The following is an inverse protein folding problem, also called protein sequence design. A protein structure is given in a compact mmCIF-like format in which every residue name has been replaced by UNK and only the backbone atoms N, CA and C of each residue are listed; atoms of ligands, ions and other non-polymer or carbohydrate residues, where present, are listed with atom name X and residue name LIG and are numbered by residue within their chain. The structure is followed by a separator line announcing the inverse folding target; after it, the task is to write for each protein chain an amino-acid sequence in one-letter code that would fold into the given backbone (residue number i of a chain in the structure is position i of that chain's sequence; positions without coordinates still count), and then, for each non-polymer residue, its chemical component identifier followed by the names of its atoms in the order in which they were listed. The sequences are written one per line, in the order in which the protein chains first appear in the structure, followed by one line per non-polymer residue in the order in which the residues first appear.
data_IF_299095198491
#
_entry.id   IF_299095198491
#
_cell.length_a   1.000
_cell.length_b   1.000
_cell.length_c   1.000
_cell.angle_alpha   90.00
_cell.angle_beta   90.00
_cell.angle_gamma   90.00
#
_symmetry.space_group_name_H-M   'P 1'
#
loop_
_entity.id
_entity.type
_entity.pdbx_description
1 polymer ?
#
# COMPACT_ATOMS: atom_id res chain seq x y z
N UNK A 1 -5.43 17.81 6.59
CA UNK A 1 -5.12 17.98 5.28
C UNK A 1 -6.62 17.79 4.20
N UNK A 2 -7.40 17.47 4.41
CA UNK A 2 -8.94 17.42 3.39
C UNK A 2 -9.14 18.55 2.85
N UNK A 3 -9.20 20.02 3.54
CA UNK A 3 -9.89 20.91 2.88
C UNK A 3 -8.48 21.47 1.66
N UNK A 4 -7.35 21.06 1.96
CA UNK A 4 -5.88 21.52 0.97
C UNK A 4 -5.64 20.32 0.43
N UNK A 5 -6.17 18.73 -0.01
CA UNK A 5 -5.74 18.32 -0.51
C UNK A 5 -6.43 18.37 -2.03
N UNK A 6 -5.84 17.85 -3.03
CA UNK A 6 -6.98 17.88 -4.28
C UNK A 6 -7.80 16.82 -4.26
N UNK A 7 -8.76 16.73 -4.86
CA UNK A 7 -10.38 15.66 -4.64
C UNK A 7 -9.64 14.54 -5.19
N UNK A 8 -8.93 14.62 -6.38
CA UNK A 8 -8.04 13.38 -7.11
C UNK A 8 -6.83 12.14 -5.51
N UNK A 9 -6.05 13.19 -5.09
CA UNK A 9 -4.89 12.97 -4.00
C UNK A 9 -5.99 12.72 -3.07
N UNK A 10 -6.98 12.96 -2.65
CA UNK A 10 -7.99 12.64 -1.31
C UNK A 10 -8.44 11.35 -1.46
N UNK A 11 -9.23 11.20 -3.49
CA UNK A 11 -9.55 9.81 -3.47
C UNK A 11 -8.66 8.68 -3.55
N UNK A 12 -7.45 8.53 -3.98
CA UNK A 12 -6.18 8.12 -3.65
C UNK A 12 -5.41 7.05 -2.27
N UNK A 13 -5.47 8.67 -1.31
CA UNK A 13 -5.20 8.72 -0.04
C UNK A 13 -6.41 7.64 0.61
N UNK A 14 -7.51 7.99 0.33
CA UNK A 14 -8.78 6.61 0.98
C UNK A 14 -8.70 5.45 0.50
N UNK A 15 -8.14 5.38 -0.77
CA UNK A 15 -8.25 4.01 -1.58
C UNK A 15 -6.51 3.34 -0.29
N UNK A 16 -5.97 3.86 -0.59
CA UNK A 16 -4.47 3.56 0.24
C UNK A 16 -4.56 3.44 1.73
N UNK A 17 -5.71 4.05 2.28
CA UNK A 17 -6.38 3.99 3.62
C UNK A 17 -7.10 2.61 3.66
N UNK A 18 -7.91 2.39 3.24
CA UNK A 18 -8.87 1.74 3.08
C UNK A 18 -8.22 0.35 2.42
N UNK A 19 -7.13 -0.16 1.52
CA UNK A 19 -6.22 -1.11 1.56
C UNK A 19 -4.97 -1.89 2.37
N UNK A 20 -4.57 -0.63 3.43
CA UNK A 20 -4.19 -0.67 4.49
C UNK A 20 -4.85 -1.43 5.65
N UNK A 21 -5.87 -0.66 6.08
CA UNK A 21 -6.99 -1.55 6.87
C UNK A 21 -7.33 -3.13 6.76
N UNK A 22 -7.35 -3.08 5.52
CA UNK A 22 -7.86 -4.15 4.81
C UNK A 22 -6.82 -5.57 5.28
N UNK A 23 -5.63 -4.56 4.99
CA UNK A 23 -4.39 -5.52 5.04
C UNK A 23 -3.89 -6.17 6.66
N UNK A 24 -3.84 -4.86 7.52
CA UNK A 24 -4.31 -5.12 9.17
C UNK A 24 -5.51 -5.85 9.87
N UNK A 25 -6.66 -5.62 9.32
CA UNK A 25 -7.72 -6.40 9.34
C UNK A 25 -7.15 -8.33 9.23
N UNK A 26 -6.67 -8.44 8.38
CA UNK A 26 -6.57 -9.56 7.57
C UNK A 26 -5.37 -10.49 8.91
N UNK A 27 -4.39 -9.49 9.07
CA UNK A 27 -3.15 -10.02 9.99
C UNK A 27 -3.82 -9.96 11.13
N UNK A 28 -4.84 -9.14 11.45
CA UNK A 28 -5.51 -9.69 12.87
C UNK A 28 -6.66 -10.93 13.40
N UNK A 29 -6.60 -11.41 12.03
CA UNK A 29 -7.41 -12.45 12.13
C UNK A 29 -6.59 -13.46 12.82
N UNK A 30 -7.30 -14.32 14.09
CA UNK A 30 -6.64 -15.24 14.95
C UNK A 30 -6.04 -16.98 13.71
N UNK A 31 -6.73 -16.91 12.52
CA UNK A 31 -6.52 -18.03 11.26
C UNK A 31 -5.60 -17.58 10.60
N UNK A 32 -5.25 -16.33 10.53
CA UNK A 32 -4.33 -16.04 9.58
C UNK A 32 -2.57 -16.90 9.24
N UNK A 33 -2.40 -17.14 8.50
CA UNK A 33 -1.04 -17.85 8.20
C UNK A 33 -0.49 -17.73 7.01
N UNK A 34 1.18 -17.42 6.75
CA UNK A 34 1.94 -17.34 5.65
C UNK A 34 2.09 -18.39 5.11
N UNK A 35 1.28 -19.32 5.72
CA UNK A 35 1.38 -21.25 5.06
C UNK A 35 0.22 -21.38 4.34
N UNK A 36 -0.87 -20.22 4.40
CA UNK A 36 -2.11 -20.66 3.89
C UNK A 36 -2.18 -19.66 2.08
N UNK A 37 -2.24 -20.43 0.91
CA UNK A 37 -2.11 -19.45 -0.32
C UNK A 37 -3.23 -18.53 -0.47
N UNK A 38 -4.16 -18.80 0.00
CA UNK A 38 -5.47 -18.07 0.08
C UNK A 38 -4.76 -17.14 1.20
N UNK A 39 -4.39 -17.10 1.88
CA UNK A 39 -3.60 -15.41 2.37
C UNK A 39 -2.55 -14.38 2.37
N UNK A 40 -2.15 -15.78 1.81
CA UNK A 40 -0.61 -14.84 0.78
C UNK A 40 -1.16 -14.12 -0.13
N UNK A 41 -2.05 -14.34 -1.55
CA UNK A 41 -2.77 -14.22 -2.35
C UNK A 41 -3.76 -12.72 -2.16
N UNK A 42 -4.41 -13.01 -0.74
CA UNK A 42 -4.97 -11.96 -0.28
C UNK A 42 -4.09 -11.22 -0.05
N UNK A 43 -2.93 -10.90 0.64
CA UNK A 43 -2.27 -9.79 1.18
C UNK A 43 -1.36 -9.59 0.05
N UNK A 44 -1.06 -10.29 -1.14
CA UNK A 44 -0.52 -9.74 -2.49
C UNK A 44 -1.36 -8.99 -3.09
N UNK A 45 -2.49 -9.41 -3.33
CA UNK A 45 -3.71 -8.52 -3.86
C UNK A 45 -3.68 -7.35 -3.60
N UNK A 46 -4.10 -6.83 -2.23
CA UNK A 46 -3.51 -5.42 -1.29
C UNK A 46 -2.65 -4.78 -1.66
N UNK A 47 -1.29 -5.35 -1.72
CA UNK A 47 0.05 -4.72 -1.63
C UNK A 47 0.19 -3.90 -3.01
N UNK A 48 -0.39 -4.71 -4.32
CA UNK A 48 -0.42 -4.23 -5.79
C UNK A 48 -1.58 -3.25 -5.65
N UNK A 49 -2.56 -3.65 -5.50
CA UNK A 49 -3.27 -2.35 -4.89
C UNK A 49 -2.91 -1.19 -4.32
N UNK A 50 -2.06 -1.20 -3.39
CA UNK A 50 -1.42 -0.05 -2.66
C UNK A 50 -0.68 0.41 -3.71
N UNK A 51 0.27 -0.67 -5.01
CA UNK A 51 1.36 -0.04 -5.36
C UNK A 51 0.54 1.11 -6.70
N UNK A 52 -0.73 0.65 -6.87
CA UNK A 52 -1.66 1.45 -8.07
C UNK A 52 -1.95 2.52 -7.48
N UNK A 53 -2.13 2.64 -6.15
CA UNK A 53 -2.66 4.08 -5.62
C UNK A 53 -1.94 5.17 -5.81
N UNK A 54 -0.60 4.22 -5.84
CA UNK A 54 0.74 5.02 -5.38
C UNK A 54 1.32 5.37 -4.46
N UNK A 55 1.97 6.88 -4.36
CA UNK A 55 3.16 6.81 -3.21
C UNK A 55 2.15 7.25 -1.71
N UNK A 56 1.99 6.86 -0.55
CA UNK A 56 1.57 7.43 0.53
C UNK A 56 1.58 8.95 0.52
N UNK A 57 0.84 9.57 1.27
CA UNK A 57 1.49 10.85 1.82
C UNK A 57 2.57 11.00 2.85
N UNK A 58 3.68 11.87 2.17
CA UNK A 58 4.67 12.39 2.45
C UNK A 58 4.85 12.85 4.04
N UNK A 59 3.79 13.49 4.87
CA UNK A 59 3.28 13.49 6.27
C UNK A 59 3.47 12.49 6.79
N UNK A 60 2.84 11.07 6.16
CA UNK A 60 2.78 10.12 6.82
C UNK A 60 3.79 8.78 6.71
N UNK A 61 4.61 9.04 5.75
CA UNK A 61 5.68 8.24 5.71
C UNK A 61 6.92 9.13 5.13
N UNK A 62 7.40 9.27 7.05
CA UNK A 62 8.73 10.17 7.98
C UNK A 62 9.68 10.24 6.48
N UNK A 63 10.65 9.35 6.76
CA UNK A 63 11.88 8.66 5.57
C UNK A 63 11.11 8.25 4.45
N UNK A 64 11.09 9.12 2.98
CA UNK A 64 10.33 8.47 2.12
C UNK A 64 11.38 7.91 1.47
N UNK A 65 12.76 7.74 1.48
CA UNK A 65 13.41 6.81 1.16
C UNK A 65 13.08 5.17 1.66
N UNK A 66 12.30 4.78 2.79
CA UNK A 66 12.14 3.59 3.41
C UNK A 66 10.67 3.14 2.50
N UNK A 67 10.01 4.48 2.92
CA UNK A 67 8.96 4.19 2.22
C UNK A 67 8.91 4.16 0.22
N UNK A 68 9.70 4.16 -0.27
CA UNK A 68 10.21 3.97 -1.99
C UNK A 68 10.69 2.84 -1.95
N UNK A 69 11.71 2.42 -0.85
CA UNK A 69 12.03 1.23 -1.32
C UNK A 69 10.57 0.14 -0.49
N UNK A 70 9.52 0.46 0.55
CA UNK A 70 8.81 -0.53 0.74
C UNK A 70 7.52 -0.63 0.02
N UNK A 71 7.26 0.46 -1.13
CA UNK A 71 5.89 0.75 -1.75
C UNK A 71 6.17 0.56 -2.87
N UNK A 72 7.59 0.61 -3.32
CA UNK A 72 7.75 0.40 -5.01
C UNK A 72 7.92 2.25 -5.86
N UNK A 73 7.94 3.10 -5.29
CA UNK A 73 8.33 3.81 -6.05
C UNK A 73 9.33 4.46 -6.51
N UNK A 74 10.32 3.77 -7.41
CA UNK A 74 11.72 4.31 -7.61
C UNK A 74 11.61 5.01 -8.75
N UNK A 75 11.85 6.76 -8.56
CA UNK A 75 11.95 7.46 -9.41
C UNK A 75 12.24 6.93 -10.88
N UNK A 76 11.97 6.59 -12.14
CA UNK A 76 12.82 5.98 -13.34
C UNK A 76 13.52 4.74 -13.19
N UNK A 77 13.42 3.41 -13.04
CA UNK A 77 13.84 2.15 -14.22
C UNK A 77 13.44 0.79 -13.22
N UNK A 78 12.51 0.29 -13.74
CA UNK A 78 12.96 -1.38 -13.79
C UNK A 78 12.36 -2.22 -13.53
N UNK A 79 11.35 -2.84 -13.35
CA UNK A 79 10.69 -4.09 -13.29
C UNK A 79 11.56 -5.39 -14.24
N UNK A 80 12.81 -5.88 -13.50
CA UNK A 80 13.19 -6.76 -14.10
C UNK A 80 11.90 -7.88 -13.81
N UNK A 81 10.99 -8.43 -15.01
CA UNK A 81 10.39 -9.72 -14.64
C UNK A 81 11.45 -10.92 -14.97
N UNK A 82 11.76 -11.50 -13.45
CA UNK A 82 12.21 -12.90 -13.16
C UNK A 82 11.89 -13.66 -12.38
#
# INVERSE_FOLDING_TARGET
NKASTSKEDLKRFEEQQRVVEEIVKKFEEPTYTDASPTDREYIVERMQSMQAAGSPPADLVGDMASAQEAFGAAPDEGCPQQ
#
